data_IF_812361571166
#
_entry.id   IF_812361571166
#
_cell.length_a   1.000
_cell.length_b   1.000
_cell.length_c   1.000
_cell.angle_alpha   90.00
_cell.angle_beta   90.00
_cell.angle_gamma   90.00
#
_symmetry.space_group_name_H-M   'P 1'
#
loop_
_entity.id
_entity.type
_entity.pdbx_description
1 polymer ?
#
# COMPACT_ATOMS: atom_id res chain seq x y z
N UNK A 1 8.83 9.64 15.43
CA UNK A 1 9.15 10.53 14.44
C UNK A 1 8.46 10.75 14.09
N UNK A 2 7.49 11.80 14.06
CA UNK A 2 6.77 13.12 12.96
C UNK A 2 7.64 13.38 11.80
N UNK A 3 7.70 12.47 10.17
CA UNK A 3 8.12 12.85 9.31
C UNK A 3 7.30 14.10 8.95
N UNK A 4 8.73 15.47 9.03
CA UNK A 4 8.58 17.07 8.78
C UNK A 4 8.80 16.60 6.70
N UNK A 5 7.43 17.03 6.77
CA UNK A 5 7.12 17.52 5.65
C UNK A 5 8.25 18.95 5.03
N UNK A 6 9.18 18.63 4.48
CA UNK A 6 10.16 19.82 3.62
C UNK A 6 10.00 19.28 2.68
N UNK A 7 9.75 20.59 1.82
CA UNK A 7 9.94 20.61 0.45
C UNK A 7 11.26 20.12 -0.53
N UNK A 8 11.17 19.42 -1.78
CA UNK A 8 12.54 19.38 -1.98
C UNK A 8 13.13 20.13 -3.05
N UNK A 9 14.20 20.23 -3.39
CA UNK A 9 14.54 21.33 -4.28
C UNK A 9 14.02 20.86 -5.77
N UNK A 10 13.78 23.05 -6.33
CA UNK A 10 13.43 22.32 -7.40
C UNK A 10 13.63 21.91 -8.80
N UNK A 11 15.11 20.92 -8.58
CA UNK A 11 15.85 20.67 -9.18
C UNK A 11 15.83 19.06 -9.64
N UNK A 12 14.79 18.21 -8.44
CA UNK A 12 14.66 16.92 -9.10
C UNK A 12 14.32 16.31 -10.00
N UNK A 13 15.04 16.07 -10.83
CA UNK A 13 14.51 15.21 -12.11
C UNK A 13 13.59 13.96 -11.58
N UNK A 14 12.41 13.67 -12.24
CA UNK A 14 11.44 12.36 -11.49
C UNK A 14 10.82 11.96 -12.67
N UNK A 15 10.46 10.45 -12.61
CA UNK A 15 9.05 10.26 -13.35
C UNK A 15 8.05 10.01 -12.87
N UNK A 16 7.19 9.94 -13.53
CA UNK A 16 5.25 9.70 -13.21
C UNK A 16 5.00 8.23 -14.01
N UNK A 17 4.91 7.69 -13.59
CA UNK A 17 4.66 6.42 -13.97
C UNK A 17 2.92 5.85 -14.11
N UNK A 18 2.11 6.17 -14.95
CA UNK A 18 0.82 6.18 -14.74
C UNK A 18 -0.18 5.36 -16.02
N UNK A 19 0.45 4.83 -16.82
CA UNK A 19 0.43 3.68 -17.72
C UNK A 19 -0.31 2.88 -16.92
N UNK A 20 -1.33 2.56 -17.87
CA UNK A 20 -2.19 1.26 -17.06
C UNK A 20 -3.88 0.60 -17.48
N UNK A 21 -3.87 -0.55 -17.99
CA UNK A 21 -5.25 -1.04 -18.50
C UNK A 21 -6.01 -2.11 -17.61
N UNK A 22 -7.04 -2.27 -17.71
CA UNK A 22 -7.62 -3.26 -16.99
C UNK A 22 -8.53 -3.95 -17.73
N UNK A 23 -9.01 -5.35 -17.37
CA UNK A 23 -10.38 -5.92 -17.80
C UNK A 23 -10.92 -6.59 -16.73
N UNK A 24 -12.51 -6.33 -17.25
CA UNK A 24 -13.61 -6.85 -16.21
C UNK A 24 -13.96 -8.06 -16.46
N UNK A 25 -13.98 -9.35 -16.52
CA UNK A 25 -14.41 -10.69 -16.57
C UNK A 25 -13.94 -11.55 -15.67
N UNK A 26 -15.04 -13.02 -16.04
CA UNK A 26 -14.27 -13.73 -15.00
C UNK A 26 -12.89 -14.43 -15.63
N UNK A 27 -12.28 -15.40 -15.03
CA UNK A 27 -10.90 -15.58 -15.26
C UNK A 27 -11.17 -16.80 -16.23
N UNK A 28 -11.94 -17.19 -16.70
CA UNK A 28 -12.21 -18.28 -18.38
C UNK A 28 -13.06 -17.38 -18.88
N UNK A 29 -13.53 -15.54 -18.89
CA UNK A 29 -13.73 -15.24 -19.81
C UNK A 29 -12.90 -14.42 -20.56
N UNK A 30 -11.57 -13.75 -20.04
CA UNK A 30 -11.02 -13.28 -20.21
C UNK A 30 -9.82 -14.48 -21.52
N UNK A 31 -9.61 -13.69 -22.71
CA UNK A 31 -8.75 -14.31 -23.76
C UNK A 31 -7.24 -13.96 -23.19
N UNK A 32 -6.38 -14.88 -24.10
CA UNK A 32 -5.02 -15.20 -23.59
C UNK A 32 -4.21 -13.97 -24.15
N UNK A 33 -4.36 -12.78 -25.05
CA UNK A 33 -4.37 -12.04 -25.52
C UNK A 33 -4.49 -10.76 -24.57
N UNK A 34 -6.13 -10.42 -23.89
CA UNK A 34 -6.28 -9.88 -22.73
C UNK A 34 -5.33 -9.65 -21.51
N UNK A 35 -5.07 -11.16 -21.09
CA UNK A 35 -4.32 -11.25 -19.90
C UNK A 35 -2.84 -11.06 -20.22
N UNK A 36 -2.34 -11.57 -20.96
CA UNK A 36 -0.94 -11.03 -21.60
C UNK A 36 -0.61 -9.45 -21.99
N UNK A 37 -1.54 -8.65 -22.45
CA UNK A 37 -1.91 -7.08 -22.96
C UNK A 37 -1.54 -6.57 -21.44
N UNK A 38 -2.29 -6.85 -20.45
CA UNK A 38 -2.83 -6.53 -18.68
C UNK A 38 -1.21 -6.37 -18.14
N UNK A 39 -0.78 -7.82 -18.83
CA UNK A 39 0.65 -7.80 -18.40
C UNK A 39 1.76 -7.28 -18.50
N UNK A 40 1.65 -6.95 -20.13
CA UNK A 40 2.81 -6.20 -21.00
C UNK A 40 3.11 -4.56 -20.26
N UNK A 41 1.55 -4.18 -20.37
CA UNK A 41 1.50 -2.62 -20.31
C UNK A 41 1.38 -2.74 -18.48
N UNK A 42 0.85 -3.45 -17.27
CA UNK A 42 1.01 -2.87 -16.39
C UNK A 42 2.52 -3.01 -15.49
N UNK A 43 2.89 -4.25 -15.62
CA UNK A 43 4.16 -4.74 -15.44
C UNK A 43 5.45 -4.69 -16.21
N UNK A 44 5.58 -5.50 -17.49
CA UNK A 44 6.81 -5.18 -18.21
C UNK A 44 7.30 -3.35 -18.78
N UNK A 45 5.44 -2.83 -18.96
CA UNK A 45 5.86 -1.50 -19.44
C UNK A 45 6.48 -0.92 -18.30
N UNK A 46 6.14 -0.90 -17.29
CA UNK A 46 6.84 0.08 -15.95
C UNK A 46 7.96 -0.72 -15.61
N UNK A 47 8.58 -2.23 -15.77
CA UNK A 47 9.99 -2.55 -15.82
C UNK A 47 10.61 -2.18 -17.00
N UNK A 48 10.46 -1.62 -17.65
CA UNK A 48 11.43 -1.29 -19.06
C UNK A 48 11.48 0.26 -18.79
N UNK A 49 10.32 0.83 -18.55
CA UNK A 49 10.76 2.73 -18.20
C UNK A 49 11.90 2.56 -17.41
N UNK A 50 11.67 1.73 -15.74
CA UNK A 50 12.56 2.01 -14.93
C UNK A 50 13.97 0.89 -15.06
N UNK A 51 13.90 -0.05 -16.43
CA UNK A 51 15.76 -0.53 -16.52
C UNK A 51 16.07 0.72 -17.51
N UNK A 52 15.82 1.54 -18.09
CA UNK A 52 16.20 2.34 -19.32
C UNK A 52 16.67 3.41 -18.26
N UNK A 53 15.89 3.91 -17.62
CA UNK A 53 15.76 5.49 -16.28
C UNK A 53 16.96 5.23 -15.04
N UNK A 54 16.82 3.96 -14.92
CA UNK A 54 17.46 3.68 -13.06
C UNK A 54 18.89 4.22 -13.75
N UNK A 55 19.60 3.46 -14.22
CA UNK A 55 21.23 3.98 -14.23
C UNK A 55 21.37 5.55 -14.73
N UNK A 56 20.24 5.98 -14.57
CA UNK A 56 20.53 7.60 -15.08
C UNK A 56 20.58 8.21 -13.64
N UNK A 57 19.20 8.26 -12.92
CA UNK A 57 18.92 8.48 -11.61
C UNK A 57 20.09 7.86 -10.62
N UNK A 58 20.35 6.65 -10.96
CA UNK A 58 21.92 6.23 -10.05
C UNK A 58 23.34 7.08 -10.31
N UNK A 59 23.61 7.19 -11.74
CA UNK A 59 24.72 8.56 -11.67
C UNK A 59 24.72 9.43 -11.32
N UNK A 60 23.08 10.25 -11.20
CA UNK A 60 22.98 11.70 -10.53
C UNK A 60 23.14 11.70 -9.11
N UNK A 61 23.00 10.25 -8.34
CA UNK A 61 22.96 10.13 -7.15
C UNK A 61 21.56 10.62 -6.74
N UNK A 62 20.31 10.85 -7.27
CA UNK A 62 19.05 11.71 -7.30
C UNK A 62 17.90 11.28 -8.32
N UNK A 63 16.82 11.16 -7.78
CA UNK A 63 15.89 10.84 -8.72
C UNK A 63 14.40 10.84 -8.13
N UNK A 64 13.42 10.27 -8.57
CA UNK A 64 11.91 9.81 -8.33
C UNK A 64 11.29 9.18 -8.56
N UNK A 65 10.80 7.88 -8.72
CA UNK A 65 9.72 7.38 -9.22
C UNK A 65 8.42 7.38 -8.83
N UNK A 66 7.29 8.15 -9.37
CA UNK A 66 6.08 7.89 -8.19
C UNK A 66 5.19 6.93 -9.73
N UNK A 67 4.83 5.92 -9.41
CA UNK A 67 3.97 4.77 -9.96
C UNK A 67 2.61 4.67 -9.47
N UNK A 68 1.77 4.62 -10.25
CA UNK A 68 0.78 4.73 -9.98
C UNK A 68 0.08 2.94 -9.87
N UNK A 69 -0.15 3.05 -8.61
CA UNK A 69 -0.57 1.27 -8.75
C UNK A 69 -2.37 1.41 -8.36
N UNK A 70 -2.87 0.22 -7.77
CA UNK A 70 -4.53 0.32 -7.27
C UNK A 70 -4.08 -0.68 -6.17
N UNK A 71 -5.50 -0.75 -5.41
CA UNK A 71 -5.64 -1.72 -4.15
C UNK A 71 -5.88 -3.34 -4.40
N UNK A 72 -6.04 -2.89 -5.96
CA UNK A 72 -5.56 -4.53 -6.85
C UNK A 72 -4.73 -5.05 -6.77
N UNK A 73 -3.47 -4.45 -6.41
CA UNK A 73 -2.36 -4.52 -6.07
C UNK A 73 -2.48 -5.13 -4.80
N UNK A 74 -2.77 -5.23 -4.05
CA UNK A 74 -2.98 -6.22 -2.72
C UNK A 74 -4.29 -6.86 -2.23
N UNK A 75 -5.11 -6.41 -2.83
CA UNK A 75 -6.21 -7.32 -2.94
C UNK A 75 -7.12 -8.61 -4.12
N UNK A 76 -7.18 -9.45 -4.00
CA UNK A 76 -7.78 -10.16 -5.02
C UNK A 76 -9.31 -9.43 -5.35
N UNK A 77 -9.78 -8.89 -6.08
CA UNK A 77 -11.15 -8.71 -6.35
C UNK A 77 -11.94 -9.70 -7.68
N UNK A 78 -12.53 -10.21 -7.09
CA UNK A 78 -13.49 -11.01 -8.09
C UNK A 78 -13.60 -10.05 -9.46
N UNK A 79 -13.63 -10.98 -10.60
CA UNK A 79 -13.85 -10.71 -11.94
C UNK A 79 -12.32 -9.72 -12.33
N UNK A 80 -11.26 -9.20 -11.45
CA UNK A 80 -10.61 -8.74 -12.01
C UNK A 80 -8.97 -9.61 -11.94
N UNK A 81 -8.89 -10.58 -12.04
CA UNK A 81 -8.03 -11.77 -11.91
C UNK A 81 -7.07 -11.51 -12.48
N UNK A 82 -7.03 -11.02 -13.94
CA UNK A 82 -5.41 -10.79 -14.59
C UNK A 82 -5.11 -9.24 -14.19
N UNK A 83 -6.13 -8.18 -13.80
CA UNK A 83 -5.48 -6.86 -13.46
C UNK A 83 -4.93 -7.25 -12.31
N UNK A 84 -5.57 -7.80 -11.33
CA UNK A 84 -4.79 -7.97 -9.74
C UNK A 84 -3.50 -8.21 -9.83
N UNK A 85 -3.30 -9.58 -10.67
CA UNK A 85 -2.11 -10.06 -11.02
C UNK A 85 -0.93 -9.42 -11.41
N UNK A 86 -1.30 -8.95 -12.95
CA UNK A 86 -0.62 -7.47 -12.97
C UNK A 86 -0.13 -6.71 -12.32
N UNK A 87 -0.80 -5.96 -11.32
CA UNK A 87 -0.57 -4.96 -10.01
C UNK A 87 0.09 -5.15 -8.77
N UNK A 88 0.01 -6.97 -8.38
CA UNK A 88 0.70 -7.27 -7.52
C UNK A 88 2.12 -7.46 -7.87
N UNK A 89 2.43 -8.14 -9.34
CA UNK A 89 3.79 -8.06 -9.54
C UNK A 89 4.45 -6.70 -10.07
N UNK A 90 3.56 -5.50 -10.46
CA UNK A 90 4.37 -4.50 -10.40
C UNK A 90 4.79 -3.81 -8.80
N UNK A 91 3.59 -3.69 -7.68
CA UNK A 91 4.01 -3.56 -6.57
C UNK A 91 5.24 -3.94 -5.85
N UNK A 92 5.11 -5.88 -6.10
CA UNK A 92 6.27 -6.74 -5.49
C UNK A 92 7.73 -6.22 -6.12
N UNK A 93 7.85 -5.72 -7.71
CA UNK A 93 8.87 -5.43 -8.06
C UNK A 93 9.21 -3.55 -8.16
N UNK A 94 8.32 -3.38 -7.37
CA UNK A 94 9.09 -1.41 -6.79
C UNK A 94 8.99 -2.05 -5.52
N UNK A 95 8.57 -2.82 -4.41
CA UNK A 95 9.15 -3.24 -3.39
C UNK A 95 10.95 -3.38 -3.29
N UNK A 96 10.67 -4.78 -4.27
CA UNK A 96 11.97 -5.04 -3.94
C UNK A 96 13.62 -4.39 -4.71
N UNK A 97 12.76 -3.22 -5.61
CA UNK A 97 13.73 -2.32 -6.58
C UNK A 97 13.99 -1.23 -5.60
N UNK A 98 12.97 -0.57 -4.53
CA UNK A 98 13.41 0.47 -3.71
C UNK A 98 14.65 -0.04 -2.94
N UNK A 99 15.08 -1.23 -2.14
CA UNK A 99 16.34 -1.36 -1.57
C UNK A 99 17.61 -1.61 -2.26
N UNK A 100 17.19 -1.43 -3.73
CA UNK A 100 18.52 -1.11 -4.71
C UNK A 100 19.06 -0.14 -4.86
N UNK A 101 18.00 0.64 -5.22
CA UNK A 101 17.81 2.37 -5.40
C UNK A 101 18.25 3.75 -4.15
N UNK A 102 17.85 3.07 -2.72
CA UNK A 102 18.04 3.71 -1.51
C UNK A 102 19.25 4.07 -1.44
N UNK A 103 20.39 3.13 -2.03
CA UNK A 103 21.73 3.60 -1.38
C UNK A 103 22.47 5.03 -2.60
N UNK A 104 21.62 5.00 -3.26
CA UNK A 104 21.86 6.31 -4.64
C UNK A 104 20.75 7.47 -4.54
N UNK A 105 20.52 7.52 -3.57
CA UNK A 105 18.91 8.28 -2.94
C UNK A 105 17.90 8.59 -4.67
N UNK A 106 17.92 7.85 -4.54
CA UNK A 106 16.87 7.44 -5.87
C UNK A 106 15.61 7.20 -4.89
N UNK A 107 14.62 7.88 -5.32
CA UNK A 107 13.30 7.19 -4.27
C UNK A 107 12.28 6.36 -5.03
N UNK A 108 11.43 5.99 -4.47
CA UNK A 108 10.09 5.32 -5.17
C UNK A 108 8.94 5.28 -4.44
N UNK A 109 7.85 5.44 -4.97
CA UNK A 109 6.43 5.70 -4.34
C UNK A 109 5.50 5.00 -5.22
N UNK A 110 4.45 4.30 -4.51
CA UNK A 110 3.25 3.76 -5.51
C UNK A 110 2.19 4.81 -4.71
N UNK A 111 2.05 5.14 -5.52
CA UNK A 111 0.26 5.97 -5.38
C UNK A 111 -0.82 4.62 -5.73
N UNK A 112 -1.34 4.34 -4.26
CA UNK A 112 -2.37 3.52 -4.45
C UNK A 112 -4.02 3.81 -4.60
N UNK A 113 -4.27 4.35 -5.44
CA UNK A 113 -5.34 5.20 -6.11
C UNK A 113 -6.32 3.82 -5.93
N UNK A 114 -7.71 4.50 -5.56
CA UNK A 114 -8.82 3.59 -5.92
C UNK A 114 -9.28 4.26 -7.05
N UNK A 115 -10.64 3.75 -7.67
CA UNK A 115 -11.43 4.94 -8.74
C UNK A 115 -11.48 6.27 -8.49
N UNK A 116 -11.64 6.95 -9.69
CA UNK A 116 -11.24 8.86 -9.04
C UNK A 116 -12.19 9.35 -9.97
N UNK A 117 -13.23 10.15 -9.71
CA UNK A 117 -14.36 10.50 -10.38
C UNK A 117 -13.13 11.95 -11.10
N UNK A 118 -13.82 11.88 -12.45
CA UNK A 118 -13.19 13.20 -13.17
C UNK A 118 -14.03 14.35 -13.01
N UNK A 119 -13.08 15.56 -12.73
CA UNK A 119 -14.36 16.45 -12.03
C UNK A 119 -14.79 17.26 -13.34
N UNK A 120 -13.96 17.13 -14.58
CA UNK A 120 -13.82 18.04 -15.68
C UNK A 120 -14.84 17.54 -16.55
N UNK A 121 -16.34 17.78 -16.39
CA UNK A 121 -17.34 16.95 -17.63
C UNK A 121 -16.97 17.00 -19.00
N UNK A 122 -16.78 16.03 -19.50
CA UNK A 122 -16.31 15.26 -20.52
C UNK A 122 -17.23 16.49 -21.82
N UNK A 123 -16.79 17.16 -22.65
CA UNK A 123 -17.34 17.65 -23.66
C UNK A 123 -17.46 17.06 -24.92
N UNK A 124 -17.11 15.65 -24.94
CA UNK A 124 -16.73 14.92 -26.12
C UNK A 124 -17.01 13.22 -25.81
N UNK A 125 -18.48 13.19 -25.79
CA UNK A 125 -18.59 12.28 -27.33
C UNK A 125 -19.95 11.76 -27.49
N UNK A 126 -20.87 12.04 -27.82
CA UNK A 126 -21.81 11.99 -28.46
C UNK A 126 -21.68 10.52 -29.62
N UNK A 127 -21.58 9.37 -28.97
CA UNK A 127 -21.22 8.19 -29.97
C UNK A 127 -20.31 6.85 -29.27
N UNK A 128 -19.45 7.51 -28.35
CA UNK A 128 -18.77 6.67 -27.69
C UNK A 128 -19.06 5.59 -26.64
N UNK A 129 -18.98 4.86 -26.97
CA UNK A 129 -19.02 3.75 -25.66
C UNK A 129 -18.76 3.94 -24.55
N UNK A 130 -19.60 4.62 -23.12
CA UNK A 130 -18.97 4.93 -22.13
C UNK A 130 -17.35 4.56 -21.30
N UNK A 131 -16.47 5.26 -21.82
CA UNK A 131 -15.31 4.54 -21.24
C UNK A 131 -15.25 4.98 -20.05
N UNK A 132 -15.47 3.77 -18.79
CA UNK A 132 -15.72 3.92 -17.79
C UNK A 132 -14.09 3.24 -16.73
N UNK A 133 -13.82 4.87 -16.95
CA UNK A 133 -12.29 4.17 -16.39
C UNK A 133 -11.26 3.33 -16.51
N UNK A 134 -10.61 3.46 -17.37
CA UNK A 134 -9.72 2.71 -17.75
C UNK A 134 -10.11 0.87 -18.21
N UNK A 135 -11.23 0.68 -17.99
CA UNK A 135 -11.57 -0.67 -17.80
C UNK A 135 -12.32 -1.21 -19.03
N UNK A 136 -11.64 -2.34 -19.64
CA UNK A 136 -12.81 -2.98 -20.60
C UNK A 136 -13.80 -3.88 -20.12
N UNK A 137 -14.69 -4.29 -20.27
CA UNK A 137 -15.40 -5.17 -20.12
C UNK A 137 -15.96 -6.63 -20.82
N UNK A 138 -15.39 -7.79 -20.03
CA UNK A 138 -15.44 -9.02 -21.32
C UNK A 138 -16.95 -9.63 -21.03
N UNK A 139 -17.49 -9.60 -22.02
CA UNK A 139 -19.20 -10.97 -21.85
C UNK A 139 -19.05 -11.90 -20.73
N UNK A 140 -19.97 -12.01 -19.90
CA UNK A 140 -19.57 -13.14 -18.74
C UNK A 140 -20.21 -14.20 -19.54
N UNK A 141 -19.39 -15.38 -19.71
CA UNK A 141 -20.13 -17.42 -20.40
C UNK A 141 -21.34 -17.19 -19.30
N UNK A 142 -22.21 -18.34 -20.03
CA UNK A 142 -22.97 -18.84 -18.94
C UNK A 142 -22.48 -19.15 -17.33
N UNK A 143 -21.45 -20.20 -17.10
CA UNK A 143 -21.66 -20.31 -15.33
C UNK A 143 -21.68 -18.61 -15.11
N UNK A 144 -21.17 -17.74 -15.20
CA UNK A 144 -20.88 -16.76 -14.68
C UNK A 144 -22.24 -15.55 -15.08
N UNK A 145 -22.81 -15.74 -16.34
CA UNK A 145 -23.77 -14.43 -16.50
C UNK A 145 -24.94 -14.19 -15.49
N UNK A 146 -24.94 -14.67 -14.55
CA UNK A 146 -26.06 -14.30 -13.55
C UNK A 146 -25.40 -12.86 -12.77
N UNK A 147 -26.47 -12.01 -12.55
CA UNK A 147 -25.95 -10.86 -11.73
C UNK A 147 -25.42 -10.94 -10.85
N UNK A 148 -25.38 -12.05 -9.82
CA UNK A 148 -25.31 -12.21 -8.94
C UNK A 148 -23.57 -12.49 -8.60
N UNK A 149 -23.20 -13.54 -9.37
CA UNK A 149 -21.84 -14.37 -9.72
C UNK A 149 -20.67 -13.64 -9.32
N UNK A 150 -19.97 -14.05 -8.58
CA UNK A 150 -18.67 -13.38 -8.07
C UNK A 150 -17.86 -12.64 -8.92
N UNK A 151 -18.24 -13.43 -9.91
CA UNK A 151 -17.29 -13.01 -11.42
C UNK A 151 -17.79 -11.52 -11.87
N UNK A 152 -19.15 -11.63 -11.79
CA UNK A 152 -19.42 -10.12 -11.59
C UNK A 152 -19.86 -8.91 -11.03
N UNK A 153 -18.46 -9.29 -9.70
CA UNK A 153 -18.67 -8.35 -8.85
C UNK A 153 -17.59 -6.73 -9.32
N UNK A 154 -16.98 -7.07 -9.56
CA UNK A 154 -16.05 -5.72 -10.20
C UNK A 154 -16.92 -4.86 -11.26
N UNK A 155 -17.65 -5.49 -11.82
CA UNK A 155 -18.43 -5.37 -12.87
C UNK A 155 -19.80 -4.29 -11.88
N UNK A 156 -20.26 -4.86 -11.23
CA UNK A 156 -21.34 -4.05 -10.09
C UNK A 156 -20.78 -3.06 -9.12
N UNK A 157 -19.59 -3.05 -8.91
CA UNK A 157 -18.94 -1.96 -8.55
C UNK A 157 -18.56 -0.92 -9.02
N UNK A 158 -17.81 -1.26 -10.50
CA UNK A 158 -18.11 -0.01 -11.01
C UNK A 158 -19.29 0.46 -11.76
N UNK A 159 -20.30 -0.25 -11.84
CA UNK A 159 -21.50 0.43 -12.22
C UNK A 159 -22.86 1.13 -10.63
N UNK A 160 -21.93 0.57 -9.80
CA UNK A 160 -22.64 1.34 -8.51
C UNK A 160 -21.98 2.68 -8.10
N UNK A 161 -20.45 2.61 -8.18
CA UNK A 161 -19.66 3.38 -8.13
C UNK A 161 -19.71 4.77 -8.56
N UNK A 162 -19.96 4.75 -9.83
CA UNK A 162 -20.17 6.04 -11.13
C UNK A 162 -19.50 7.17 -10.27
N UNK A 163 -20.53 8.16 -10.62
CA UNK A 163 -20.06 9.38 -9.92
C UNK A 163 -20.38 9.42 -8.71
N UNK A 164 -20.33 8.33 -8.12
CA UNK A 164 -20.29 9.08 -6.10
C UNK A 164 -19.12 8.88 -5.62
N UNK A 165 -18.02 8.98 -6.58
CA UNK A 165 -16.94 8.99 -5.67
C UNK A 165 -16.37 9.96 -5.00
N UNK A 166 -15.47 10.06 -3.80
CA UNK A 166 -15.26 11.08 -3.38
C UNK A 166 -14.22 11.42 -3.51
N UNK A 167 -13.18 10.42 -4.44
CA UNK A 167 -12.23 10.83 -4.88
C UNK A 167 -11.96 11.41 -5.92
N UNK A 168 -11.49 12.91 -6.23
CA UNK A 168 -10.89 13.93 -7.12
C UNK A 168 -9.71 13.52 -8.21
N UNK A 169 -10.05 13.08 -9.54
CA UNK A 169 -8.86 13.33 -10.24
C UNK A 169 -7.82 15.00 -9.91
N UNK A 170 -8.40 15.96 -9.40
CA UNK A 170 -7.67 17.03 -9.27
C UNK A 170 -7.09 16.76 -8.05
N UNK A 171 -7.41 16.73 -6.97
CA UNK A 171 -6.80 15.94 -5.55
C UNK A 171 -6.34 15.13 -5.72
N UNK A 172 -6.18 14.18 -6.60
CA UNK A 172 -5.28 13.04 -6.86
C UNK A 172 -4.22 13.56 -7.47
N UNK A 173 -4.14 14.44 -8.25
CA UNK A 173 -2.78 15.25 -9.10
C UNK A 173 -1.98 16.07 -7.72
N UNK A 174 -2.54 16.85 -7.31
CA UNK A 174 -2.45 17.77 -5.87
C UNK A 174 -1.32 16.57 -5.33
N UNK A 175 -1.91 15.76 -4.50
CA UNK A 175 -1.55 14.86 -3.76
C UNK A 175 -0.52 14.17 -4.33
N UNK A 176 -0.72 13.66 -5.77
CA UNK A 176 1.22 13.36 -6.30
C UNK A 176 2.10 14.78 -6.70
N UNK A 177 1.39 15.46 -6.54
CA UNK A 177 2.55 16.68 -6.58
C UNK A 177 2.89 17.21 -5.35
N UNK A 178 2.11 17.07 -4.19
CA UNK A 178 2.91 17.20 -2.72
C UNK A 178 3.95 16.38 -2.73
N UNK A 179 3.76 14.70 -3.07
CA UNK A 179 4.46 14.03 -2.88
C UNK A 179 6.03 14.08 -3.89
N UNK A 180 5.42 14.39 -4.68
CA UNK A 180 6.76 14.31 -5.80
C UNK A 180 7.76 15.66 -5.13
N UNK A 181 7.10 16.72 -4.43
CA UNK A 181 7.96 17.15 -3.14
C UNK A 181 8.42 16.94 -2.32
N UNK A 182 8.01 15.70 -1.73
CA UNK A 182 8.52 15.16 -0.32
C UNK A 182 9.82 14.79 0.06
N UNK A 183 10.19 15.31 0.42
CA UNK A 183 11.66 14.82 1.01
C UNK A 183 11.98 12.97 1.38
N UNK A 184 11.40 12.65 2.30
CA UNK A 184 11.25 11.52 2.45
C UNK A 184 9.47 11.24 2.02
N UNK A 185 9.75 10.47 0.83
CA UNK A 185 8.16 10.11 0.62
C UNK A 185 7.58 8.68 1.37
N UNK A 186 6.59 8.37 1.36
CA UNK A 186 6.49 6.81 1.71
C UNK A 186 6.41 6.04 0.93
N UNK A 187 6.51 4.69 0.71
CA UNK A 187 6.89 3.33 -0.56
C UNK A 187 5.42 3.52 -0.59
N UNK A 188 4.52 3.48 0.15
CA UNK A 188 2.86 3.52 -0.49
C UNK A 188 1.70 4.89 0.15
N UNK A 189 1.54 5.42 -0.75
CA UNK A 189 0.21 6.39 -0.49
C UNK A 189 -0.84 6.41 -0.70
N UNK A 190 -1.97 5.71 0.06
CA UNK A 190 -3.14 5.57 0.06
C UNK A 190 -3.78 6.50 -0.51
N UNK A 191 -5.20 6.55 -1.36
CA UNK A 191 -5.85 7.62 -1.99
C UNK A 191 -7.23 7.36 -1.91
N UNK A 192 -7.82 7.95 -0.96
CA UNK A 192 -9.48 7.50 -0.48
C UNK A 192 -9.80 6.49 0.34
N UNK A 193 -10.80 6.83 1.10
CA UNK A 193 -11.16 6.32 2.25
C UNK A 193 -11.03 4.72 2.05
N UNK A 194 -12.03 4.54 1.00
CA UNK A 194 -12.11 2.81 0.10
C UNK A 194 -10.82 2.14 0.73
N UNK A 195 -9.71 3.38 -0.21
CA UNK A 195 -8.33 2.51 -0.40
C UNK A 195 -7.48 1.34 1.13
N UNK A 196 -7.75 3.24 1.66
CA UNK A 196 -7.36 2.72 3.13
C UNK A 196 -7.44 1.87 4.36
N UNK A 197 -9.12 1.61 4.15
CA UNK A 197 -10.59 0.53 4.89
C UNK A 197 -9.55 -0.74 4.20
N UNK A 198 -9.97 -1.02 2.89
CA UNK A 198 -9.88 -2.09 2.39
C UNK A 198 -8.16 -2.77 2.41
N UNK A 199 -7.53 -2.16 2.45
CA UNK A 199 -5.79 -2.48 3.06
C UNK A 199 -5.91 -3.00 4.27
N UNK A 200 -6.64 -2.19 5.14
CA UNK A 200 -6.51 -2.12 6.67
C UNK A 200 -6.84 -3.67 7.25
N UNK A 201 -8.55 -3.96 6.42
CA UNK A 201 -9.16 -5.42 6.40
C UNK A 201 -8.35 -6.28 5.91
N UNK A 202 -7.81 -6.22 5.03
CA UNK A 202 -6.99 -7.18 4.51
C UNK A 202 -6.12 -8.19 4.91
N UNK A 203 -5.28 -6.69 5.40
CA UNK A 203 -4.02 -6.86 6.73
C UNK A 203 -4.59 -7.48 7.90
N UNK A 204 -5.39 -7.07 8.55
CA UNK A 204 -6.41 -8.05 9.30
C UNK A 204 -6.59 -9.44 9.53
N UNK A 205 -7.05 -9.52 8.51
CA UNK A 205 -7.85 -10.72 7.47
C UNK A 205 -6.66 -11.73 7.66
N UNK A 206 -5.56 -11.34 6.88
CA UNK A 206 -4.41 -11.93 7.12
C UNK A 206 -3.41 -12.28 8.48
N UNK A 207 -3.58 -11.26 9.45
CA UNK A 207 -2.69 -11.70 10.56
C UNK A 207 -3.39 -12.64 11.42
N UNK A 208 -4.85 -12.46 11.13
CA UNK A 208 -5.75 -13.43 11.67
C UNK A 208 -5.77 -14.77 11.57
N UNK A 209 -5.62 -15.23 9.94
CA UNK A 209 -5.07 -16.03 9.18
C UNK A 209 -3.91 -16.97 9.74
N UNK A 210 -2.77 -15.92 9.71
CA UNK A 210 -1.68 -16.66 11.04
C UNK A 210 -1.37 -17.04 11.88
N UNK A 211 -2.62 -16.24 12.61
CA UNK A 211 -2.61 -16.35 14.01
C UNK A 211 -3.33 -17.78 14.18
N UNK A 212 -4.44 -18.15 13.93
CA UNK A 212 -5.44 -19.43 13.49
C UNK A 212 -4.29 -20.75 13.32
N UNK A 213 -3.49 -20.82 12.24
CA UNK A 213 -2.40 -21.36 11.78
C UNK A 213 -1.35 -21.66 12.77
N UNK A 214 -0.89 -20.81 13.38
CA UNK A 214 0.38 -20.82 14.17
C UNK A 214 0.64 -22.01 15.14
N UNK A 215 -0.10 -22.73 14.88
CA UNK A 215 0.23 -24.14 15.59
C UNK A 215 0.99 -24.89 14.92
N UNK A 216 0.83 -24.75 13.46
CA UNK A 216 1.54 -25.64 12.23
C UNK A 216 2.82 -25.02 11.74
N UNK A 217 3.19 -23.74 12.83
CA UNK A 217 4.33 -22.98 12.92
C UNK A 217 5.47 -23.21 14.25
N UNK A 218 6.47 -23.57 14.00
CA UNK A 218 7.32 -23.83 14.99
C UNK A 218 8.14 -22.57 15.59
N UNK A 219 7.47 -21.27 15.69
CA UNK A 219 7.17 -20.32 15.93
C UNK A 219 8.66 -20.34 17.19
N UNK A 220 9.72 -19.61 17.54
CA UNK A 220 10.69 -19.77 18.83
C UNK A 220 9.85 -18.49 19.45
N UNK A 221 9.11 -18.81 19.91
CA UNK A 221 8.15 -17.44 21.20
C UNK A 221 8.85 -17.37 22.10
N UNK A 222 10.55 -17.30 22.07
CA UNK A 222 10.94 -16.67 23.40
C UNK A 222 11.78 -15.59 23.03
N UNK A 223 11.45 -14.92 21.92
CA UNK A 223 11.33 -13.41 22.20
C UNK A 223 10.62 -12.00 22.39
N UNK A 224 9.10 -13.21 22.21
CA UNK A 224 7.71 -12.00 22.61
C UNK A 224 7.41 -12.01 24.33
N UNK A 225 8.30 -12.56 24.63
CA UNK A 225 8.11 -11.70 26.58
C UNK A 225 8.35 -10.18 26.18
N UNK A 226 7.29 -9.72 26.36
CA UNK A 226 7.29 -7.97 26.68
C UNK A 226 8.07 -8.37 28.27
N UNK A 227 9.10 -7.53 28.64
CA UNK A 227 9.55 -7.62 30.20
C UNK A 227 8.25 -7.12 31.11
N UNK A 228 7.95 -8.00 31.56
CA UNK A 228 6.66 -8.08 32.41
C UNK A 228 6.75 -6.88 33.73
N UNK A 229 6.05 -6.51 33.99
CA UNK A 229 5.83 -5.03 35.02
C UNK A 229 6.34 -5.92 36.21
N UNK A 230 7.42 -4.95 36.62
CA UNK A 230 7.42 -5.28 38.03
C UNK A 230 7.30 -5.45 39.12
N UNK A 231 6.05 -6.58 39.68
CA UNK A 231 5.57 -6.98 40.42
C UNK A 231 5.61 -5.92 41.67
N UNK A 232 4.85 -5.01 41.80
CA UNK A 232 4.88 -4.47 43.55
C UNK A 232 4.31 -5.14 44.34
N UNK A 233 4.63 -5.58 45.54
CA UNK A 233 3.85 -6.06 46.31
C UNK A 233 3.52 -7.18 47.26
N UNK A 234 4.17 -8.01 47.45
CA UNK A 234 3.73 -9.12 48.62
C UNK A 234 5.16 -9.02 49.15
N UNK A 235 5.83 -9.34 50.26
CA UNK A 235 6.28 -9.63 50.77
C UNK A 235 6.74 -8.23 52.26
N UNK A 236 6.36 -8.80 53.07
CA UNK A 236 6.30 -7.79 54.55
C UNK A 236 5.81 -8.74 56.03
N UNK A 237 6.10 -9.75 55.62
CA UNK A 237 6.37 -10.40 57.24
C UNK A 237 7.14 -9.88 58.19
N UNK A 238 6.30 -9.80 59.68
CA UNK A 238 7.34 -9.06 60.42
C UNK A 238 8.17 -9.48 61.03
N UNK A 239 9.34 -7.72 61.28
CA UNK A 239 10.30 -8.56 61.68
C UNK A 239 10.25 -7.02 63.19
N UNK A 240 10.04 -7.65 64.45
CA UNK A 240 9.83 -6.49 65.34
C UNK A 240 11.45 -6.36 65.68
N UNK A 241 11.89 -5.02 66.11
CA UNK A 241 12.64 -4.46 66.92
C UNK A 241 14.35 -4.48 66.48
N UNK A 242 15.09 -4.14 65.82
CA UNK A 242 16.41 -4.23 66.58
C UNK A 242 16.91 -2.67 66.59
N UNK A 243 17.14 -2.02 67.58
CA UNK A 243 17.15 -0.59 67.41
C UNK A 243 18.52 0.06 67.48
N UNK A 244 18.84 0.89 66.19
CA UNK A 244 20.04 1.75 66.05
C UNK A 244 19.76 3.17 66.35
N UNK A 245 20.55 3.42 67.83
CA UNK A 245 20.45 4.56 68.03
C UNK A 245 22.02 5.57 67.37
N UNK A 246 21.92 6.86 67.14
CA UNK A 246 22.81 7.59 66.94
C UNK A 246 22.39 8.55 66.99
N UNK A 247 23.29 9.04 68.63
CA UNK A 247 23.49 10.11 69.02
C UNK A 247 24.94 10.40 69.28
N UNK A 248 25.81 11.08 67.84
CA UNK A 248 27.00 11.88 68.53
C UNK A 248 26.83 13.22 69.37
N UNK A 249 27.53 12.85 70.60
CA UNK A 249 28.45 13.70 70.49
C UNK A 249 29.95 13.41 71.94
N UNK A 250 30.82 13.73 71.93
CA UNK A 250 32.05 13.81 72.09
C UNK A 250 32.03 14.70 73.43
N UNK A 251 33.00 13.88 74.78
CA UNK A 251 34.12 14.39 75.35
C UNK A 251 34.82 13.05 76.60
N UNK A 252 35.97 13.65 76.51
CA UNK A 252 36.95 12.60 77.01
C UNK A 252 37.06 12.94 79.15
N UNK A 253 37.98 12.63 79.61
CA UNK A 253 36.87 11.71 80.96
C UNK A 253 37.97 13.02 81.97
N UNK A 254 37.39 12.93 83.44
CA UNK A 254 37.65 12.63 84.91
C UNK A 254 36.56 12.54 85.68
#
# INVERSE_FOLDING_TARGET
MLSTWAPASATDAGAVICAGCGIIGGCEDQDDYEIRDQMETNFLGLFNIIHLTAPYFRKRKQGRYIVFSSISGFLGLPGLGGYCGSKWAAEGFIESLMYELEPYNVKVSLVIAGLARHDRQSTASQGRKANWAHFLMTRPSQPYASVTSPANHARRMVQWIRDKQITSDVKVGEMVWELAHCQNPPLRLLLGQHAVESMRDKLRFTLEEIEDWKHLYHLDDSELQTPTETQEGQDGGEMEDVVMSNVKEEDEPK
#
